data_IF_732556283157
#
_entry.id   IF_732556283157
#
_cell.length_a   1.000
_cell.length_b   1.000
_cell.length_c   1.000
_cell.angle_alpha   90.00
_cell.angle_beta   90.00
_cell.angle_gamma   90.00
#
_symmetry.space_group_name_H-M   'P 1'
#
loop_
_entity.id
_entity.type
_entity.pdbx_description
1 polymer ?
#
# COMPACT_ATOMS: atom_id res chain seq x y z
N UNK A 1 10.12 -16.07 5.76
CA UNK A 1 8.70 -15.80 4.50
C UNK A 1 9.71 -15.24 3.20
N UNK A 2 9.60 -15.71 2.48
CA UNK A 2 10.25 -15.60 0.82
C UNK A 2 9.60 -14.16 0.51
N UNK A 3 9.99 -13.22 0.29
CA UNK A 3 9.41 -11.86 -0.34
C UNK A 3 8.68 -12.21 -1.23
N UNK A 4 7.21 -12.10 -1.36
CA UNK A 4 6.28 -12.20 -2.71
C UNK A 4 7.17 -11.75 -3.99
N UNK A 5 7.08 -12.16 -4.95
CA UNK A 5 7.87 -12.14 -6.49
C UNK A 5 7.41 -10.87 -6.97
N UNK A 6 6.11 -10.64 -6.92
CA UNK A 6 5.10 -8.75 -7.56
C UNK A 6 5.98 -8.00 -6.81
N UNK A 7 6.21 -7.87 -5.30
CA UNK A 7 6.39 -7.16 -4.30
C UNK A 7 8.14 -6.91 -5.32
N UNK A 8 8.91 -7.92 -4.86
CA UNK A 8 10.38 -8.05 -5.27
C UNK A 8 10.31 -6.85 -6.99
N UNK A 9 9.32 -7.36 -7.75
CA UNK A 9 9.35 -7.20 -8.70
C UNK A 9 9.21 -5.44 -9.01
N UNK A 10 7.96 -5.13 -8.58
CA UNK A 10 7.36 -4.09 -8.24
C UNK A 10 8.48 -2.84 -7.61
N UNK A 11 8.99 -3.22 -6.63
CA UNK A 11 10.26 -2.37 -6.10
C UNK A 11 11.58 -2.61 -7.50
N UNK A 12 12.08 -3.58 -7.72
CA UNK A 12 13.06 -3.34 -8.65
C UNK A 12 12.59 -2.28 -10.17
N UNK A 13 11.36 -2.12 -10.61
CA UNK A 13 11.02 -1.25 -11.16
C UNK A 13 10.83 0.30 -10.92
N UNK A 14 10.97 0.32 -9.60
CA UNK A 14 11.09 1.56 -8.58
C UNK A 14 12.42 2.54 -8.86
N UNK A 15 13.58 1.35 -8.83
CA UNK A 15 15.34 1.06 -8.28
C UNK A 15 15.65 2.31 -9.75
N UNK A 16 15.26 2.01 -10.83
CA UNK A 16 15.80 1.70 -12.33
C UNK A 16 15.02 3.54 -13.05
N UNK A 17 14.08 4.12 -12.23
CA UNK A 17 13.98 5.51 -12.86
C UNK A 17 14.03 6.29 -11.99
N UNK A 18 14.72 7.49 -12.86
CA UNK A 18 14.64 9.14 -11.94
C UNK A 18 12.99 9.36 -12.23
N UNK A 19 12.53 8.89 -12.66
CA UNK A 19 10.86 9.60 -12.88
C UNK A 19 10.31 9.36 -11.54
N UNK A 20 9.51 10.58 -11.52
CA UNK A 20 8.33 10.31 -10.56
C UNK A 20 7.86 9.06 -10.49
N UNK A 21 7.41 8.51 -9.08
CA UNK A 21 6.93 7.16 -9.15
C UNK A 21 5.23 7.25 -9.59
N UNK A 22 4.60 6.28 -10.32
CA UNK A 22 3.31 6.54 -10.85
C UNK A 22 2.37 6.29 -9.74
N UNK A 23 2.61 5.91 -8.74
CA UNK A 23 1.96 6.66 -7.31
C UNK A 23 2.59 7.15 -6.55
N UNK A 24 1.76 8.57 -6.45
CA UNK A 24 1.71 9.12 -4.90
C UNK A 24 0.93 8.89 -3.73
N UNK A 25 1.67 8.99 -2.55
CA UNK A 25 1.67 8.64 -1.61
C UNK A 25 1.48 9.83 -0.81
N UNK A 26 0.41 10.45 -0.27
CA UNK A 26 0.24 12.01 0.67
C UNK A 26 -0.12 11.68 2.02
N UNK A 27 0.26 12.03 2.48
CA UNK A 27 0.05 12.32 4.04
C UNK A 27 -0.78 13.60 4.27
N UNK A 28 -1.64 13.60 5.27
CA UNK A 28 -2.55 14.73 6.04
C UNK A 28 -0.85 15.86 6.42
N UNK A 29 -1.43 16.75 6.28
CA UNK A 29 -0.49 18.02 6.26
C UNK A 29 0.92 18.12 5.19
N UNK A 30 0.29 17.43 4.05
CA UNK A 30 0.83 17.02 2.77
C UNK A 30 2.28 16.70 2.54
N UNK A 31 2.66 16.07 3.43
CA UNK A 31 3.37 14.81 3.52
C UNK A 31 3.47 13.87 2.33
N UNK A 32 4.28 14.38 1.13
CA UNK A 32 4.73 13.55 0.15
C UNK A 32 5.41 12.31 0.30
N UNK A 33 5.82 11.03 -0.05
CA UNK A 33 5.80 10.28 -0.58
C UNK A 33 6.70 10.83 -1.67
N UNK A 34 7.69 11.83 -2.38
CA UNK A 34 7.74 12.57 -3.26
C UNK A 34 8.88 11.69 -4.12
N UNK A 35 9.67 11.19 -3.46
CA UNK A 35 10.51 9.63 -4.46
C UNK A 35 10.60 8.40 -3.49
N UNK A 36 10.59 7.46 -4.52
CA UNK A 36 10.68 6.18 -3.97
C UNK A 36 11.98 6.08 -2.59
N UNK A 37 11.61 5.41 -2.20
CA UNK A 37 12.86 5.24 -0.58
C UNK A 37 13.07 6.54 0.44
N UNK A 38 12.40 7.53 0.13
CA UNK A 38 12.36 8.81 1.05
C UNK A 38 12.48 8.61 2.12
N UNK A 39 13.04 9.03 2.74
CA UNK A 39 13.00 8.73 4.43
C UNK A 39 12.03 9.76 5.53
N UNK A 40 10.90 9.60 5.64
CA UNK A 40 10.15 9.91 6.78
C UNK A 40 9.77 9.82 8.05
N UNK A 41 9.44 11.11 8.65
CA UNK A 41 9.77 11.22 10.22
C UNK A 41 8.37 9.99 10.67
N UNK A 42 8.42 8.72 11.36
CA UNK A 42 6.85 8.32 11.89
C UNK A 42 5.84 9.31 11.69
N UNK A 43 6.22 10.19 12.79
CA UNK A 43 4.93 10.82 13.47
C UNK A 43 3.96 11.77 11.83
N UNK A 44 4.71 11.93 11.24
CA UNK A 44 4.72 12.75 9.25
C UNK A 44 3.44 11.74 8.70
N UNK A 45 3.70 10.18 8.77
CA UNK A 45 3.35 9.21 8.32
C UNK A 45 2.47 8.30 9.38
N UNK A 46 2.06 9.19 10.19
CA UNK A 46 0.92 9.10 11.20
C UNK A 46 -0.52 8.03 11.07
N UNK A 47 -0.98 9.03 10.02
CA UNK A 47 -2.04 9.32 9.28
C UNK A 47 -2.60 8.26 8.33
N UNK A 48 -3.88 8.14 7.98
CA UNK A 48 -3.85 7.82 6.41
C UNK A 48 -3.51 7.89 5.14
N UNK A 49 -2.80 8.10 4.82
CA UNK A 49 -2.20 8.57 3.39
C UNK A 49 -3.29 8.85 2.30
N UNK A 50 -3.24 9.87 1.33
CA UNK A 50 -4.07 9.39 0.02
C UNK A 50 -3.56 9.31 -0.52
N UNK A 51 -4.26 8.71 -1.86
CA UNK A 51 -3.51 8.10 -2.81
C UNK A 51 -3.75 9.03 -4.05
N UNK A 52 -2.93 8.81 -5.38
CA UNK A 52 -3.34 9.60 -6.01
C UNK A 52 -2.38 8.60 -7.60
N UNK A 53 -2.23 8.34 -8.46
CA UNK A 53 -2.31 7.53 -9.50
C UNK A 53 -2.47 8.29 -11.26
N UNK A 54 -0.71 8.14 -11.69
CA UNK A 54 -0.67 8.49 -12.66
C UNK A 54 -1.89 8.32 -13.65
N UNK A 55 -2.30 9.60 -14.50
CA UNK A 55 -3.93 9.71 -15.05
C UNK A 55 -3.17 9.02 -16.33
N UNK A 56 -2.22 8.53 -16.82
CA UNK A 56 -2.62 7.45 -18.05
C UNK A 56 -2.35 5.80 -17.42
N UNK A 57 -2.36 5.82 -16.17
CA UNK A 57 -2.63 4.13 -15.52
C UNK A 57 -4.18 4.75 -15.20
N UNK A 58 -5.11 5.53 -14.73
CA UNK A 58 -6.41 5.42 -14.58
C UNK A 58 -7.73 5.42 -15.02
N UNK A 59 -8.37 4.46 -15.05
CA UNK A 59 -9.42 4.11 -15.40
C UNK A 59 -10.62 5.10 -15.10
N UNK A 60 -11.26 5.66 -15.93
CA UNK A 60 -12.93 6.13 -15.68
C UNK A 60 -13.75 5.76 -14.78
N UNK A 61 -13.83 6.11 -13.75
CA UNK A 61 -14.80 5.87 -12.54
C UNK A 61 -16.24 5.65 -13.58
N UNK A 62 -17.04 6.04 -14.30
CA UNK A 62 -18.13 5.83 -14.97
C UNK A 62 -17.60 4.50 -15.93
N UNK A 63 -17.05 3.37 -15.84
CA UNK A 63 -16.72 2.14 -16.52
C UNK A 63 -16.91 1.29 -15.25
N UNK A 64 -17.07 1.84 -13.70
CA UNK A 64 -17.40 0.50 -12.56
C UNK A 64 -16.11 0.43 -12.06
N UNK A 65 -14.80 1.31 -12.54
CA UNK A 65 -13.60 0.54 -12.54
C UNK A 65 -13.04 0.85 -10.52
N UNK A 66 -12.42 -0.11 -10.09
CA UNK A 66 -12.39 0.54 -9.31
C UNK A 66 -10.63 -0.47 -8.57
N UNK A 67 -10.30 -0.05 -7.45
CA UNK A 67 -8.92 0.12 -7.41
C UNK A 67 -8.52 -0.82 -5.96
N UNK A 68 -7.71 -1.68 -5.74
CA UNK A 68 -7.42 -1.88 -4.26
C UNK A 68 -6.11 -1.62 -4.27
N UNK A 69 -5.92 -0.93 -2.70
CA UNK A 69 -4.42 -0.84 -2.36
C UNK A 69 -3.62 -1.09 -1.14
N UNK A 70 -3.08 -1.77 -1.08
CA UNK A 70 -1.93 -2.57 -0.22
C UNK A 70 -0.97 -1.73 0.48
N UNK A 71 -0.56 -1.61 1.69
CA UNK A 71 0.50 -1.22 1.90
C UNK A 71 1.30 -2.40 3.53
N UNK A 72 2.13 -2.39 3.18
CA UNK A 72 3.77 -3.32 3.66
C UNK A 72 4.54 -3.13 4.45
N UNK A 73 4.86 -3.66 5.75
CA UNK A 73 6.28 -3.31 6.01
C UNK A 73 6.80 -4.84 5.81
N UNK A 74 8.36 -4.66 5.31
CA UNK A 74 8.56 -5.72 4.64
C UNK A 74 9.82 -6.27 5.34
N UNK A 75 10.30 -5.16 6.59
CA UNK A 75 11.42 -5.48 7.46
C UNK A 75 11.08 -5.13 9.44
N UNK A 76 10.28 -5.88 9.58
CA UNK A 76 9.86 -6.23 11.02
C UNK A 76 10.52 -7.43 11.34
N UNK A 77 10.96 -7.72 12.75
CA UNK A 77 10.86 -6.64 13.79
C UNK A 77 12.23 -6.00 13.13
N UNK A 78 13.20 -6.08 12.57
CA UNK A 78 14.75 -5.82 11.48
C UNK A 78 15.28 -6.17 10.57
N UNK A 79 15.15 -5.08 10.12
CA UNK A 79 15.96 -5.31 8.48
C UNK A 79 16.55 -6.66 8.44
N UNK A 80 17.39 -6.33 9.69
CA UNK A 80 18.37 -7.81 9.02
C UNK A 80 17.72 -9.14 9.67
N UNK A 81 16.66 -9.01 10.61
CA UNK A 81 16.06 -9.97 10.94
C UNK A 81 14.36 -10.13 11.22
N UNK A 82 14.05 -10.06 9.74
CA UNK A 82 12.81 -9.68 9.69
C UNK A 82 11.45 -10.88 9.33
N UNK A 83 12.21 -11.64 11.03
CA UNK A 83 10.62 -12.67 11.39
C UNK A 83 9.48 -12.61 11.60
N UNK A 84 8.94 -11.29 11.75
CA UNK A 84 7.65 -11.09 11.30
C UNK A 84 7.20 -10.30 10.54
N UNK A 85 7.92 -10.31 8.87
CA UNK A 85 7.40 -9.71 8.06
C UNK A 85 7.23 -10.61 7.18
N UNK A 86 6.44 -10.06 5.93
CA UNK A 86 5.83 -8.68 6.14
C UNK A 86 4.90 -8.64 7.39
N UNK A 87 4.75 -7.32 7.11
CA UNK A 87 3.81 -6.66 8.14
C UNK A 87 2.20 -6.40 7.25
N UNK A 88 1.36 -6.62 7.52
CA UNK A 88 0.41 -5.73 6.85
C UNK A 88 0.27 -4.65 7.33
N UNK A 89 -0.05 -3.15 7.00
CA UNK A 89 -0.29 -1.61 7.47
C UNK A 89 -1.63 -1.42 6.61
N UNK A 90 -2.27 -1.41 5.95
CA UNK A 90 -3.15 -1.11 5.31
C UNK A 90 -3.71 -1.68 4.14
N UNK A 91 -5.17 -1.68 4.17
CA UNK A 91 -5.77 -3.04 2.95
C UNK A 91 -7.13 -1.79 2.68
N UNK A 92 -7.33 -1.52 1.23
CA UNK A 92 -7.93 -0.35 1.18
C UNK A 92 -8.72 -0.81 -0.29
N UNK A 93 -10.54 -1.25 -0.22
CA UNK A 93 -11.03 -1.70 -1.11
C UNK A 93 -11.77 -0.52 -1.83
N UNK A 94 -12.11 -0.57 -3.07
CA UNK A 94 -13.50 0.36 -3.62
C UNK A 94 -12.98 1.89 -3.57
N UNK A 95 -11.81 1.68 -4.26
CA UNK A 95 -11.06 2.95 -4.68
C UNK A 95 -11.52 3.47 -6.09
N UNK A 96 -11.92 4.55 -6.49
CA UNK A 96 -12.47 4.89 -7.42
C UNK A 96 -11.70 5.95 -8.40
N UNK A 97 -11.29 6.17 -9.48
CA UNK A 97 -10.67 7.40 -9.71
C UNK A 97 -11.56 8.42 -9.53
N UNK A 98 -10.80 10.05 -9.63
CA UNK A 98 -11.72 11.19 -9.24
C UNK A 98 -12.10 11.90 -10.48
N UNK A 99 -12.77 12.40 -10.82
CA UNK A 99 -13.89 13.00 -11.87
C UNK A 99 -12.71 13.52 -12.75
N UNK A 100 -11.51 14.48 -12.46
CA UNK A 100 -10.62 15.22 -12.97
C UNK A 100 -9.11 14.73 -12.74
N UNK A 101 -8.39 14.45 -13.19
CA UNK A 101 -6.75 15.26 -13.00
C UNK A 101 -6.95 16.03 -11.93
N UNK A 102 -5.22 16.20 -11.76
CA UNK A 102 -4.48 17.40 -11.00
C UNK A 102 -3.63 18.06 -12.50
N UNK A 103 -3.33 19.05 -12.08
CA UNK A 103 -2.42 19.72 -13.15
C UNK A 103 -1.10 18.97 -12.98
N UNK A 104 -0.58 18.08 -12.49
CA UNK A 104 0.98 17.51 -12.13
C UNK A 104 0.14 16.22 -12.98
N UNK A 105 -0.61 15.77 -13.71
CA UNK A 105 -1.05 14.88 -14.16
C UNK A 105 -1.33 13.26 -13.67
N UNK A 106 -1.82 13.47 -12.28
CA UNK A 106 -2.26 12.82 -11.58
C UNK A 106 -3.85 12.70 -11.18
N UNK A 107 -4.15 11.57 -11.15
CA UNK A 107 -5.25 11.53 -10.66
C UNK A 107 -6.00 11.05 -9.18
N UNK A 108 -6.24 11.69 -8.39
CA UNK A 108 -6.82 11.22 -7.56
C UNK A 108 -7.49 9.91 -6.83
N UNK A 109 -7.43 9.27 -6.16
CA UNK A 109 -8.31 7.99 -5.65
C UNK A 109 -9.17 8.12 -4.50
N UNK A 110 -10.56 7.86 -4.44
CA UNK A 110 -11.60 8.26 -3.46
C UNK A 110 -11.95 6.92 -3.04
N UNK A 111 -12.66 6.73 -2.15
CA UNK A 111 -13.68 5.60 -1.80
C UNK A 111 -14.25 6.14 -0.44
N UNK A 112 -15.46 5.62 -0.10
CA UNK A 112 -16.11 5.91 0.90
C UNK A 112 -16.83 4.94 1.75
N UNK A 113 -15.96 3.89 0.96
CA UNK A 113 -16.04 1.91 1.60
C UNK A 113 -14.79 2.03 3.08
N UNK A 114 -15.19 1.27 3.50
CA UNK A 114 -14.18 1.24 4.82
C UNK A 114 -13.26 0.20 4.57
N UNK A 115 -11.97 0.50 5.36
CA UNK A 115 -10.66 -0.43 4.83
C UNK A 115 -10.71 -2.34 5.31
N UNK A 116 -10.68 -2.71 4.47
CA UNK A 116 -10.33 -4.01 4.73
C UNK A 116 -9.45 -4.40 6.22
N UNK A 117 -8.15 -4.03 6.22
CA UNK A 117 -7.10 -3.71 7.27
C UNK A 117 -7.03 -1.74 7.31
N UNK A 118 -7.82 -1.49 8.59
CA UNK A 118 -7.22 -0.37 8.76
C UNK A 118 -5.82 0.08 8.71
N UNK A 119 -5.62 1.21 8.48
CA UNK A 119 -4.32 2.06 8.47
C UNK A 119 -3.54 1.88 10.10
N UNK A 120 -2.58 1.03 10.12
CA UNK A 120 -1.39 1.07 10.99
C UNK A 120 -0.20 2.09 10.53
N UNK A 121 -0.31 2.92 11.77
CA UNK A 121 1.67 3.94 11.12
C UNK A 121 2.92 2.99 11.37
N UNK A 122 3.93 3.63 11.04
CA UNK A 122 5.16 3.18 11.40
C UNK A 122 5.27 3.09 12.47
N UNK A 123 5.87 2.16 12.91
CA UNK A 123 6.08 1.60 14.22
C UNK A 123 7.47 0.24 14.25
N UNK A 124 8.72 0.78 13.86
CA UNK A 124 9.70 0.07 13.92
C UNK A 124 10.09 0.11 15.38
N UNK A 125 10.78 -0.89 16.03
CA UNK A 125 11.32 -0.91 17.16
C UNK A 125 12.46 -0.18 17.87
N UNK A 126 12.55 0.59 18.71
CA UNK A 126 14.35 1.11 19.14
C UNK A 126 15.12 -0.65 19.28
N UNK A 127 16.15 -0.91 18.83
CA UNK A 127 17.60 0.32 18.07
C UNK A 127 17.23 0.09 16.28
N UNK A 128 16.15 -0.46 16.58
CA UNK A 128 15.67 -1.04 14.31
C UNK A 128 16.17 0.28 13.30
N UNK A 129 17.03 -0.42 12.28
CA UNK A 129 17.48 0.42 10.85
C UNK A 129 15.85 1.18 10.07
N UNK A 130 16.20 1.57 9.61
CA UNK A 130 14.41 2.07 8.75
C UNK A 130 14.44 1.18 8.31
N UNK A 131 12.50 0.80 8.61
CA UNK A 131 11.67 -0.05 7.95
C UNK A 131 11.31 0.51 6.20
N UNK A 132 10.95 -0.53 5.69
CA UNK A 132 10.50 -0.02 4.07
C UNK A 132 8.99 -0.28 4.66
N UNK A 133 8.11 0.66 4.15
CA UNK A 133 6.52 0.69 3.88
C UNK A 133 6.35 0.91 2.18
N UNK A 134 5.95 -0.34 2.22
CA UNK A 134 5.46 -0.19 0.29
C UNK A 134 4.06 -0.36 0.11
N UNK A 135 3.60 0.71 -0.42
CA UNK A 135 2.05 1.09 -1.05
C UNK A 135 2.24 0.21 -2.83
N UNK A 136 1.43 -0.57 -2.42
CA UNK A 136 0.80 -0.75 -4.31
C UNK A 136 -0.27 -0.81 -4.33
N UNK A 137 -0.67 -0.62 -5.88
CA UNK A 137 -2.40 -0.37 -6.13
C UNK A 137 -2.75 -1.45 -7.24
N UNK A 138 -3.53 -1.80 -7.45
CA UNK A 138 -4.27 -2.98 -8.49
C UNK A 138 -5.60 -2.31 -8.93
N UNK A 139 -5.93 -2.46 -9.93
CA UNK A 139 -7.08 -3.24 -10.53
C UNK A 139 -7.75 -3.95 -9.55
N UNK A 140 -9.14 -3.40 -8.88
CA UNK A 140 -10.10 -4.67 -8.30
C UNK A 140 -10.89 -5.21 -9.18
N UNK A 141 -10.41 -6.78 -9.32
CA UNK A 141 -11.32 -7.47 -9.88
C UNK A 141 -13.08 -7.37 -9.62
N UNK A 142 -13.60 -7.05 -10.30
CA UNK A 142 -14.96 -7.62 -10.30
C UNK A 142 -15.56 -8.39 -9.93
N UNK A 143 -15.18 -9.81 -9.41
CA UNK A 143 -15.16 -11.00 -8.28
C UNK A 143 -15.18 -10.31 -7.11
N UNK A 144 -13.81 -9.74 -6.52
CA UNK A 144 -13.92 -8.99 -5.52
C UNK A 144 -14.71 -7.70 -5.03
N UNK A 145 -15.62 -7.79 -3.70
CA UNK A 145 -17.33 -7.58 -3.51
C UNK A 145 -16.51 -6.36 -2.63
N UNK A 146 -15.28 -6.27 -2.10
CA UNK A 146 -14.48 -5.49 -1.09
C UNK A 146 -14.23 -6.08 0.20
N UNK A 147 -14.16 -4.88 1.25
CA UNK A 147 -13.61 -5.01 2.63
C UNK A 147 -14.24 -7.00 3.11
N UNK A 148 -15.81 -6.83 3.13
CA UNK A 148 -16.06 -8.22 3.78
C UNK A 148 -15.79 -9.22 3.54
N UNK A 149 -15.57 -9.36 2.30
CA UNK A 149 -14.67 -10.44 1.01
C UNK A 149 -13.30 -10.78 1.74
N UNK A 150 -12.32 -9.75 1.36
CA UNK A 150 -11.09 -9.91 2.12
C UNK A 150 -10.77 -10.19 3.82
N UNK A 151 -11.97 -9.75 4.57
CA UNK A 151 -12.07 -9.80 6.30
C UNK A 151 -12.22 -11.12 6.41
N UNK A 152 -13.52 -12.00 5.69
CA UNK A 152 -13.47 -13.06 5.46
C UNK A 152 -12.76 -14.35 5.14
N UNK A 153 -12.48 -14.19 3.82
CA UNK A 153 -10.98 -14.99 3.19
C UNK A 153 -9.93 -15.13 4.32
N UNK A 154 -9.58 -14.12 4.86
CA UNK A 154 -8.32 -13.83 5.54
C UNK A 154 -8.71 -13.67 6.99
N UNK A 155 -10.07 -14.40 7.34
CA UNK A 155 -10.41 -13.80 8.77
C UNK A 155 -9.61 -13.09 9.35
N UNK A 156 -9.74 -11.75 9.14
CA UNK A 156 -9.54 -10.83 9.68
C UNK A 156 -10.54 -10.44 10.57
N UNK A 157 -10.18 -9.81 11.51
CA UNK A 157 -11.30 -9.02 12.85
C UNK A 157 -11.29 -7.52 12.48
N UNK A 158 -12.41 -6.88 12.81
CA UNK A 158 -12.54 -5.89 12.39
C UNK A 158 -11.54 -4.72 12.60
N UNK A 159 -11.11 -4.84 13.47
CA UNK A 159 -9.89 -3.83 14.29
C UNK A 159 -8.51 -5.27 14.53
N UNK A 160 -7.69 -5.68 13.39
CA UNK A 160 -6.36 -6.40 13.54
C UNK A 160 -5.55 -6.18 14.33
N UNK A 161 -5.67 -6.16 15.34
CA UNK A 161 -3.83 -6.17 16.00
C UNK A 161 -3.16 -6.82 15.37
N UNK A 162 -1.61 -6.69 16.54
CA UNK A 162 -0.60 -6.72 15.86
C UNK A 162 -0.08 -8.17 15.31
N UNK A 163 -0.50 -9.29 15.99
CA UNK A 163 -1.22 -10.82 15.71
C UNK A 163 -1.52 -10.97 14.48
N UNK A 164 -2.39 -10.37 14.28
CA UNK A 164 -3.85 -10.32 12.64
C UNK A 164 -2.78 -9.83 11.83
N UNK A 165 -1.50 -9.26 12.25
CA UNK A 165 -1.07 -8.25 10.62
C UNK A 165 0.18 -8.93 10.21
N UNK A 166 1.16 -9.75 11.32
CA UNK A 166 2.72 -10.25 10.99
C UNK A 166 2.37 -11.13 10.20
N UNK A 167 3.26 -11.68 9.78
CA UNK A 167 4.02 -12.77 8.39
C UNK A 167 2.55 -12.29 7.58
N UNK A 168 2.58 -11.45 7.25
CA UNK A 168 1.09 -11.56 6.07
C UNK A 168 1.79 -12.31 4.81
N UNK A 169 0.92 -13.05 3.74
CA UNK A 169 1.48 -13.66 2.89
C UNK A 169 0.62 -12.97 2.09
N UNK A 170 1.27 -12.10 1.01
CA UNK A 170 1.18 -10.98 -0.04
C UNK A 170 0.73 -11.86 -0.99
N UNK A 171 1.79 -13.00 -1.46
CA UNK A 171 1.49 -14.20 -2.61
C UNK A 171 -0.08 -14.46 -2.39
N UNK A 172 -0.38 -15.31 -1.48
CA UNK A 172 -1.84 -15.78 -1.12
C UNK A 172 -2.89 -14.88 -1.37
N UNK A 173 -2.24 -13.40 -0.85
CA UNK A 173 -3.65 -12.72 -0.69
C UNK A 173 -3.96 -12.53 -2.29
N UNK A 174 -2.90 -11.69 -3.49
CA UNK A 174 -2.72 -11.62 -4.87
C UNK A 174 -3.62 -13.06 -5.46
N UNK A 175 -3.29 -14.01 -5.15
CA UNK A 175 -4.00 -15.64 -5.99
C UNK A 175 -5.21 -15.53 -5.33
N UNK A 176 -5.86 -15.16 -4.20
CA UNK A 176 -7.21 -15.79 -3.47
C UNK A 176 -8.02 -14.32 -4.24
N UNK A 177 -7.38 -13.10 -3.99
CA UNK A 177 -8.14 -12.12 -4.42
C UNK A 177 -8.58 -12.08 -6.22
N UNK A 178 -7.59 -13.28 -7.11
CA UNK A 178 -7.56 -12.77 -8.02
C UNK A 178 -6.87 -11.08 -9.27
N UNK A 179 -5.89 -11.02 -7.80
CA UNK A 179 -4.79 -10.05 -8.44
C UNK A 179 -3.91 -10.16 -9.38
N UNK A 180 -3.73 -9.18 -10.29
CA UNK A 180 -2.08 -9.36 -11.50
C UNK A 180 -1.09 -8.72 -10.53
N UNK A 181 -0.28 -8.60 -11.68
CA UNK A 181 0.63 -7.44 -11.32
C UNK A 181 0.22 -5.86 -11.09
N UNK A 182 0.82 -5.76 -9.86
CA UNK A 182 0.86 -4.27 -9.50
C UNK A 182 0.71 -3.39 -10.35
N UNK A 183 -0.46 -2.13 -10.72
CA UNK A 183 -0.20 -0.97 -11.56
C UNK A 183 0.56 0.01 -11.10
N UNK A 184 1.04 0.23 -10.12
CA UNK A 184 1.51 1.52 -9.20
C UNK A 184 1.93 1.04 -8.16
N UNK A 185 3.36 1.60 -7.87
CA UNK A 185 3.75 0.98 -6.60
C UNK A 185 4.72 2.39 -5.81
N UNK A 186 5.43 2.23 -4.79
CA UNK A 186 5.64 3.57 -4.05
C UNK A 186 6.21 3.19 -3.01
N UNK A 187 7.51 3.46 -2.53
CA UNK A 187 7.31 3.31 -0.74
C UNK A 187 8.47 4.10 -0.11
N UNK A 188 8.36 4.36 1.39
CA UNK A 188 9.21 5.53 1.98
C UNK A 188 9.69 4.40 2.94
N UNK A 189 10.86 4.70 3.33
CA UNK A 189 11.07 4.37 5.46
C UNK A 189 11.39 5.49 6.17
N UNK A 190 10.85 5.00 7.19
CA UNK A 190 10.83 5.08 8.84
C UNK A 190 11.68 4.45 9.61
N UNK A 191 11.81 5.14 10.47
CA UNK A 191 13.27 4.82 11.49
C UNK A 191 12.44 4.96 12.62
N UNK A 192 12.73 4.24 13.60
CA UNK A 192 12.47 4.46 15.14
C UNK A 192 11.96 6.06 16.03
N UNK A 193 12.45 7.19 15.13
CA UNK A 193 12.47 8.55 15.84
C UNK A 193 11.25 8.84 15.18
#
# INVERSE_FOLDING_TARGET
MKPCPSVLRALAKLDTADAPPSLRVVFPGNTAVSRSGIQLPKLAAKDTPALSVSTSLAQPREGGHKYIAVCIDLDAPFPSFSILGPIIHWIQTDLVAAAAADDDGFTRLETSARPAVPYAPPGPPPPSGPHRYVFMLWEQPASLTGADEVSRVFSLPAEPGLTARIRWDQGAFEEKMGLGEPLAVNYFVADSR
#
